data_IF_993959029949
#
_entry.id   IF_993959029949
#
_cell.length_a   1.000
_cell.length_b   1.000
_cell.length_c   1.000
_cell.angle_alpha   90.00
_cell.angle_beta   90.00
_cell.angle_gamma   90.00
#
_symmetry.space_group_name_H-M   'P 1'
#
loop_
_entity.id
_entity.type
_entity.pdbx_description
1 polymer ?
#
# COMPACT_ATOMS: atom_id res chain seq x y z
N UNK A 1 -0.68 -19.05 5.25
CA UNK A 1 -1.98 -18.84 4.73
C UNK A 1 -1.71 -17.68 4.16
N UNK A 2 -3.19 -17.05 3.37
CA UNK A 2 -3.46 -15.35 3.23
C UNK A 2 -4.25 -15.19 4.37
N UNK A 3 -3.76 -13.96 5.10
CA UNK A 3 -4.87 -13.77 6.13
C UNK A 3 -5.98 -13.13 5.18
N UNK A 4 -7.07 -13.43 5.57
CA UNK A 4 -8.56 -12.97 5.60
C UNK A 4 -8.46 -11.68 5.04
N UNK A 5 -8.01 -10.71 6.58
CA UNK A 5 -8.39 -9.49 6.73
C UNK A 5 -7.87 -8.47 5.63
N UNK A 6 -6.64 -8.74 5.15
CA UNK A 6 -5.73 -8.58 4.18
C UNK A 6 -6.64 -7.73 3.12
N UNK A 7 -6.90 -6.79 2.65
CA UNK A 7 -7.21 -6.12 1.39
C UNK A 7 -6.13 -5.98 0.22
N UNK A 8 -6.90 -6.34 -0.79
CA UNK A 8 -6.21 -6.22 -1.77
C UNK A 8 -5.94 -4.55 -2.67
N UNK A 9 -5.05 -4.35 -3.13
CA UNK A 9 -4.85 -2.63 -3.62
C UNK A 9 -4.83 -2.85 -5.23
N UNK A 10 -6.03 -2.51 -5.96
CA UNK A 10 -6.02 -2.69 -7.44
C UNK A 10 -5.28 -1.12 -7.75
N UNK A 11 -4.66 -0.67 -8.53
CA UNK A 11 -4.40 0.77 -8.98
C UNK A 11 -3.85 0.90 -10.38
N UNK A 12 -4.51 1.72 -11.41
CA UNK A 12 -3.88 2.07 -12.51
C UNK A 12 -2.62 2.84 -12.40
N UNK A 13 -1.70 2.43 -13.31
CA UNK A 13 -0.37 3.25 -12.93
C UNK A 13 -0.29 3.58 -14.71
N UNK A 14 0.35 4.52 -14.79
CA UNK A 14 0.96 5.07 -16.31
C UNK A 14 2.31 3.45 -16.98
N UNK A 15 2.59 3.22 -18.44
CA UNK A 15 2.96 1.92 -18.20
C UNK A 15 4.72 2.93 -17.93
N UNK A 16 5.30 3.49 -17.84
CA UNK A 16 6.40 3.78 -17.64
C UNK A 16 7.36 4.17 -16.53
N UNK A 17 5.65 4.52 -15.52
CA UNK A 17 5.90 4.84 -13.90
C UNK A 17 6.42 3.18 -13.45
N UNK A 18 5.35 2.21 -14.43
CA UNK A 18 5.49 0.67 -14.23
C UNK A 18 6.33 0.23 -14.28
N UNK A 19 6.64 0.45 -15.53
CA UNK A 19 8.35 0.37 -15.54
C UNK A 19 9.12 0.33 -14.83
N UNK A 20 9.29 1.75 -14.73
CA UNK A 20 10.64 2.15 -13.82
C UNK A 20 10.41 1.88 -12.19
N UNK A 21 9.57 1.68 -11.77
CA UNK A 21 9.00 0.47 -10.35
C UNK A 21 9.33 -1.12 -10.22
N UNK A 22 9.19 -1.51 -11.26
CA UNK A 22 9.69 -2.86 -11.66
C UNK A 22 11.02 -3.10 -11.80
N UNK A 23 12.24 -1.99 -12.44
CA UNK A 23 13.27 -1.81 -12.07
C UNK A 23 13.60 -1.56 -11.33
N UNK A 24 13.35 -0.34 -10.18
CA UNK A 24 14.08 -0.38 -9.09
C UNK A 24 13.73 -1.26 -8.01
N UNK A 25 12.25 -2.06 -7.83
CA UNK A 25 12.20 -3.58 -7.04
C UNK A 25 13.03 -4.69 -7.68
N UNK A 26 13.37 -4.94 -8.55
CA UNK A 26 14.77 -5.62 -8.99
C UNK A 26 15.96 -5.55 -8.54
N UNK A 27 16.19 -3.94 -8.64
CA UNK A 27 17.74 -3.68 -8.09
C UNK A 27 17.26 -3.95 -6.56
N UNK A 28 16.70 -3.65 -5.63
CA UNK A 28 16.03 -4.00 -4.05
C UNK A 28 15.87 -5.42 -4.23
N UNK A 29 15.37 -6.65 -5.26
CA UNK A 29 15.71 -7.54 -4.99
C UNK A 29 14.39 -8.00 -4.28
N UNK A 30 13.14 -7.01 -4.69
CA UNK A 30 11.79 -6.79 -4.39
C UNK A 30 10.89 -7.48 -5.88
N UNK A 31 9.35 -8.19 -5.35
CA UNK A 31 8.69 -8.06 -6.11
C UNK A 31 8.06 -6.76 -6.22
N UNK A 32 7.49 -6.33 -7.78
CA UNK A 32 7.00 -4.91 -7.63
C UNK A 32 5.94 -4.65 -6.17
N UNK A 33 4.75 -5.61 -5.51
CA UNK A 33 4.52 -5.13 -4.76
C UNK A 33 4.87 -5.29 -3.42
N UNK A 34 5.70 -6.40 -3.30
CA UNK A 34 6.78 -5.50 -1.90
C UNK A 34 7.46 -3.98 -2.04
N UNK A 35 8.11 -3.88 -3.52
CA UNK A 35 8.05 -2.32 -3.50
C UNK A 35 6.90 -1.66 -2.77
N UNK A 36 6.31 -1.37 -3.69
CA UNK A 36 4.92 -0.81 -3.31
C UNK A 36 4.49 -0.60 -1.73
N UNK A 37 4.44 -1.98 -1.16
CA UNK A 37 4.48 -2.10 0.65
C UNK A 37 5.45 -1.49 1.19
N UNK A 38 6.70 -1.20 0.64
CA UNK A 38 7.80 -0.69 1.16
C UNK A 38 7.53 0.81 1.02
N UNK A 39 7.39 1.32 -0.01
CA UNK A 39 7.39 2.54 -0.20
C UNK A 39 6.07 3.14 0.70
N UNK A 40 4.72 2.36 0.77
CA UNK A 40 3.58 2.77 1.53
C UNK A 40 4.18 2.99 3.20
N UNK A 41 5.10 1.95 3.53
CA UNK A 41 5.36 1.98 4.96
C UNK A 41 6.56 3.58 5.64
N UNK A 42 7.22 3.56 3.86
CA UNK A 42 8.24 4.67 4.43
C UNK A 42 7.50 5.73 4.11
N UNK A 43 6.17 6.12 3.38
CA UNK A 43 5.38 7.38 3.76
C UNK A 43 4.90 7.51 5.02
N UNK A 44 3.93 6.74 5.28
CA UNK A 44 3.34 6.75 6.50
C UNK A 44 4.13 7.48 7.41
N UNK A 45 5.39 6.24 7.78
CA UNK A 45 6.70 6.86 8.58
C UNK A 45 7.21 8.42 8.60
N UNK A 46 7.71 8.82 7.77
CA UNK A 46 7.83 10.36 7.35
C UNK A 46 6.98 10.80 7.70
N UNK A 47 5.49 10.68 7.17
CA UNK A 47 4.26 11.54 7.97
C UNK A 47 4.04 11.62 9.37
N UNK A 48 4.29 10.53 10.15
CA UNK A 48 4.25 10.36 11.54
C UNK A 48 5.38 11.01 11.99
N UNK A 49 6.12 10.99 11.18
CA UNK A 49 7.29 11.75 12.35
C UNK A 49 7.36 13.33 11.86
N UNK A 50 6.84 13.93 11.32
CA UNK A 50 6.52 15.09 11.20
C UNK A 50 4.86 15.76 11.94
N UNK A 51 4.07 15.10 12.16
CA UNK A 51 2.57 15.45 12.38
C UNK A 51 1.86 14.65 13.58
N UNK A 52 2.48 13.37 14.09
CA UNK A 52 2.52 12.27 14.86
C UNK A 52 1.90 11.27 14.52
N UNK A 53 1.45 10.50 15.63
CA UNK A 53 0.97 8.86 14.76
C UNK A 53 -0.53 9.06 14.56
N UNK A 54 -0.46 8.59 13.40
CA UNK A 54 -2.00 7.77 12.97
C UNK A 54 -2.74 7.22 13.72
N UNK A 55 -3.57 7.87 14.38
CA UNK A 55 -4.47 6.62 15.25
C UNK A 55 -5.73 6.22 14.45
N UNK A 56 -5.81 4.59 14.64
CA UNK A 56 -6.41 4.00 13.89
C UNK A 56 -7.51 3.86 14.75
N UNK A 57 -8.97 3.78 14.10
CA UNK A 57 -10.55 3.94 15.19
C UNK A 57 -10.50 2.58 15.39
N UNK A 58 -11.24 2.04 16.52
CA UNK A 58 -11.10 0.89 17.20
C UNK A 58 -12.50 0.22 16.56
N UNK A 59 -13.27 1.13 15.96
CA UNK A 59 -13.95 0.24 15.02
C UNK A 59 -14.16 0.68 13.30
N UNK A 60 -14.10 -0.39 12.59
CA UNK A 60 -13.91 0.16 10.79
C UNK A 60 -15.72 0.48 10.69
N UNK A 61 -14.84 1.97 10.32
CA UNK A 61 -16.31 2.57 9.79
C UNK A 61 -17.48 1.73 8.99
N UNK A 62 -19.11 0.97 8.90
CA UNK A 62 -19.45 0.91 8.06
C UNK A 62 -20.12 0.39 6.96
N UNK A 63 -19.20 1.23 6.47
CA UNK A 63 -19.29 2.15 4.74
C UNK A 63 -17.99 1.76 4.06
N UNK A 64 -17.22 0.43 4.30
CA UNK A 64 -16.87 -0.19 3.21
C UNK A 64 -17.38 -1.27 2.84
N UNK A 65 -18.73 -1.69 3.00
CA UNK A 65 -19.56 -2.34 2.43
C UNK A 65 -19.64 -2.30 1.27
N UNK A 66 -18.07 -2.02 -0.06
CA UNK A 66 -18.52 -2.02 -1.39
C UNK A 66 -19.65 -2.86 -1.73
N UNK A 67 -20.87 -2.65 -2.52
CA UNK A 67 -21.66 -3.51 -3.51
C UNK A 67 -20.92 -4.54 -4.05
N UNK A 68 -20.75 -5.38 -3.94
CA UNK A 68 -20.39 -6.32 -4.71
C UNK A 68 -21.27 -7.06 -5.56
N UNK A 69 -21.53 -6.37 -6.60
CA UNK A 69 -21.87 -6.57 -8.00
C UNK A 69 -21.53 -7.54 -8.55
#
# INVERSE_FOLDING_TARGET
MRNKNNKHLGIEVDPELHYKLRYIAEYEGRSANDQILYLIRQCIKAFEGENGEIVMPAEKPAAEVYPQD
#
